data_IF_545845218329
#
_entry.id   IF_545845218329
#
_cell.length_a   1.000
_cell.length_b   1.000
_cell.length_c   1.000
_cell.angle_alpha   90.00
_cell.angle_beta   90.00
_cell.angle_gamma   90.00
#
_symmetry.space_group_name_H-M   'P 1'
#
loop_
_entity.id
_entity.type
_entity.pdbx_description
1 polymer ?
#
# COMPACT_ATOMS: atom_id res chain seq x y z
N UNK A 1 9.78 5.14 29.94
CA UNK A 1 10.53 6.07 29.37
C UNK A 1 11.53 6.14 27.92
N UNK A 2 10.63 4.58 27.25
CA UNK A 2 11.47 4.66 25.96
C UNK A 2 10.05 4.83 25.01
N UNK A 3 9.13 5.01 25.29
CA UNK A 3 7.57 5.11 24.68
C UNK A 3 7.33 6.27 23.94
N UNK A 4 7.38 7.69 24.41
CA UNK A 4 7.20 8.93 24.49
C UNK A 4 8.24 9.09 23.07
N UNK A 5 9.65 8.92 23.43
CA UNK A 5 10.74 8.67 22.33
C UNK A 5 10.41 8.53 21.04
N UNK A 6 10.07 7.50 20.91
CA UNK A 6 9.39 6.50 20.18
C UNK A 6 8.12 7.11 19.18
N UNK A 7 7.46 7.42 19.93
CA UNK A 7 6.31 8.59 19.45
C UNK A 7 6.69 9.53 18.88
N UNK A 8 7.38 10.09 19.40
CA UNK A 8 8.10 11.64 18.95
C UNK A 8 8.55 11.12 17.44
N UNK A 9 9.59 10.35 17.50
CA UNK A 9 10.59 10.27 16.33
C UNK A 9 8.85 9.71 15.08
N UNK A 10 8.10 8.71 15.35
CA UNK A 10 7.15 8.35 14.54
C UNK A 10 6.32 9.49 14.05
N UNK A 11 5.79 10.72 15.34
CA UNK A 11 5.56 12.27 14.53
C UNK A 11 6.38 12.77 13.40
N UNK A 12 7.62 12.67 13.71
CA UNK A 12 8.98 13.50 13.02
C UNK A 12 8.67 13.14 11.52
N UNK A 13 8.96 11.85 11.49
CA UNK A 13 8.55 10.82 10.52
C UNK A 13 7.06 11.33 9.56
N UNK A 14 6.40 10.91 10.07
CA UNK A 14 4.89 10.93 9.76
C UNK A 14 4.76 12.89 8.85
N UNK A 15 5.19 13.50 9.88
CA UNK A 15 5.41 15.31 9.21
C UNK A 15 6.43 15.25 8.05
N UNK A 16 7.48 14.75 8.09
CA UNK A 16 8.40 15.13 7.06
C UNK A 16 7.81 13.96 5.78
N UNK A 17 7.21 12.96 5.77
CA UNK A 17 7.04 12.49 4.86
C UNK A 17 5.74 12.99 4.23
N UNK A 18 4.70 13.60 5.06
CA UNK A 18 3.33 14.58 4.59
C UNK A 18 3.98 16.03 3.79
N UNK A 19 4.65 16.52 4.80
CA UNK A 19 5.44 17.63 3.53
C UNK A 19 6.26 17.32 2.39
N UNK A 20 6.79 16.29 2.27
CA UNK A 20 7.64 15.81 0.93
C UNK A 20 6.11 15.65 -0.08
N UNK A 21 5.36 14.65 0.66
CA UNK A 21 3.89 14.61 -0.32
C UNK A 21 2.76 15.83 -0.22
N UNK A 22 3.17 16.41 0.22
CA UNK A 22 1.88 17.69 -0.37
C UNK A 22 2.73 18.31 -1.65
N UNK A 23 3.93 17.93 -2.11
CA UNK A 23 4.36 17.22 -3.62
C UNK A 23 3.89 15.99 -4.67
N UNK A 24 3.36 15.31 -4.10
CA UNK A 24 1.97 14.19 -4.44
C UNK A 24 0.58 14.34 -4.84
N UNK A 25 0.64 15.56 -4.92
CA UNK A 25 -0.49 15.95 -5.76
C UNK A 25 -0.26 15.90 -7.62
N UNK A 26 0.71 15.58 -7.49
CA UNK A 26 1.14 14.91 -9.24
C UNK A 26 1.47 13.11 -9.47
N UNK A 27 0.89 12.72 -8.37
CA UNK A 27 0.67 11.05 -8.60
C UNK A 27 -0.40 11.30 -9.44
N UNK A 28 0.33 9.94 -10.41
CA UNK A 28 -0.70 9.96 -11.58
C UNK A 28 -1.37 8.35 -11.34
N UNK A 29 -3.06 8.46 -11.66
CA UNK A 29 -3.43 7.47 -10.96
C UNK A 29 -3.11 5.89 -11.78
N UNK A 30 -3.03 4.97 -10.88
CA UNK A 30 -2.83 3.88 -10.90
C UNK A 30 -3.26 3.33 -12.26
N UNK A 31 -2.64 3.39 -13.46
CA UNK A 31 -3.34 2.38 -14.65
C UNK A 31 -3.86 1.64 -14.14
N UNK A 32 -5.53 1.09 -14.71
CA UNK A 32 -6.10 -0.36 -14.50
C UNK A 32 -5.31 -1.09 -14.90
N UNK A 33 -4.32 -1.39 -16.28
CA UNK A 33 -3.74 -2.35 -16.69
C UNK A 33 -2.75 -2.97 -15.60
N UNK A 34 -2.21 -2.09 -14.51
CA UNK A 34 -1.34 -2.69 -13.46
C UNK A 34 -1.81 -3.76 -12.61
N UNK A 35 -3.21 -3.49 -12.80
CA UNK A 35 -4.09 -4.91 -12.38
C UNK A 35 -4.16 -6.70 -13.37
N UNK A 36 -3.20 -5.82 -14.15
CA UNK A 36 -3.36 -6.87 -15.44
C UNK A 36 -1.48 -8.24 -15.31
N UNK A 37 -0.45 -6.76 -14.66
CA UNK A 37 0.82 -6.65 -14.65
C UNK A 37 1.58 -8.52 -13.69
N UNK A 38 0.18 -8.90 -12.97
CA UNK A 38 0.84 -10.48 -12.42
C UNK A 38 1.01 -11.19 -13.86
N UNK A 39 2.49 -11.87 -13.64
CA UNK A 39 3.09 -12.85 -14.66
C UNK A 39 2.05 -13.82 -15.26
N UNK A 40 1.78 -14.08 -16.31
CA UNK A 40 0.78 -15.12 -16.86
C UNK A 40 0.62 -16.65 -16.52
N UNK A 41 1.51 -16.56 -14.98
CA UNK A 41 1.39 -17.86 -14.57
C UNK A 41 1.57 -17.48 -13.18
N UNK A 42 1.71 -16.60 -12.67
CA UNK A 42 1.48 -15.74 -11.34
C UNK A 42 0.31 -16.00 -10.61
N UNK A 43 0.19 -16.92 -9.35
CA UNK A 43 -0.83 -16.82 -8.54
C UNK A 43 -0.81 -15.84 -7.98
N UNK A 44 -2.41 -15.85 -8.21
CA UNK A 44 -3.22 -14.14 -7.36
C UNK A 44 -4.88 -14.51 -6.39
N UNK A 45 -4.90 -13.99 -5.79
CA UNK A 45 -5.99 -13.68 -5.11
C UNK A 45 -6.46 -12.27 -5.51
N UNK A 46 -8.17 -12.30 -5.70
CA UNK A 46 -8.92 -11.11 -5.96
C UNK A 46 -9.61 -10.58 -4.75
N UNK A 47 -9.28 -9.49 -4.37
CA UNK A 47 -9.70 -8.43 -3.08
C UNK A 47 -11.08 -8.20 -3.39
N UNK A 48 -11.49 -9.02 -2.09
CA UNK A 48 -12.64 -8.68 -2.04
C UNK A 48 -13.49 -7.44 -1.92
N UNK A 49 -12.39 -5.99 -1.51
CA UNK A 49 -12.96 -4.86 -1.34
C UNK A 49 -12.65 -4.18 -2.49
N UNK A 50 -11.92 -4.32 -3.27
CA UNK A 50 -11.50 -3.35 -4.22
C UNK A 50 -11.29 -3.87 -6.24
N UNK A 51 -11.59 -4.99 -5.93
CA UNK A 51 -11.86 -6.38 -6.80
C UNK A 51 -10.12 -6.13 -7.86
N UNK A 52 -9.05 -5.78 -6.89
CA UNK A 52 -7.56 -5.94 -7.95
C UNK A 52 -7.07 -7.09 -7.09
N UNK A 53 -5.94 -7.26 -8.33
CA UNK A 53 -5.67 -8.59 -8.48
C UNK A 53 -4.22 -8.76 -7.79
N UNK A 54 -4.09 -9.70 -6.64
CA UNK A 54 -2.94 -9.44 -5.68
C UNK A 54 -2.07 -10.66 -5.69
N UNK A 55 -0.60 -10.63 -5.87
CA UNK A 55 0.09 -12.06 -5.87
C UNK A 55 -0.29 -12.32 -4.84
N UNK A 56 0.04 -13.94 -4.61
CA UNK A 56 -0.52 -14.72 -3.51
C UNK A 56 0.34 -14.56 -2.63
N UNK A 57 1.69 -14.15 -2.40
CA UNK A 57 2.79 -13.72 -1.58
C UNK A 57 2.64 -12.87 -0.38
N UNK A 58 1.52 -11.56 -1.09
CA UNK A 58 0.82 -10.55 -0.04
C UNK A 58 0.06 -11.13 1.08
N UNK A 59 0.09 -10.55 2.09
CA UNK A 59 -0.69 -10.85 3.26
C UNK A 59 -2.16 -10.06 3.37
N UNK A 60 -1.29 -8.76 2.48
CA UNK A 60 -2.55 -7.68 2.05
C UNK A 60 -2.81 -6.91 0.62
N UNK A 61 -4.02 -6.96 0.04
CA UNK A 61 -4.57 -5.77 -1.20
C UNK A 61 -3.21 -4.67 -1.27
N UNK A 62 -2.19 -5.15 -1.64
CA UNK A 62 -1.11 -3.71 -2.20
C UNK A 62 -1.69 -2.54 -2.95
N UNK A 63 -2.98 -2.68 -3.32
CA UNK A 63 -4.09 -1.64 -3.98
C UNK A 63 -4.93 -0.55 -3.23
N UNK A 64 -5.52 -1.28 -2.09
CA UNK A 64 -6.46 -0.45 -0.75
C UNK A 64 -5.77 -0.91 1.15
N UNK A 65 -4.89 -1.90 0.75
CA UNK A 65 -4.52 -1.86 2.24
C UNK A 65 -5.33 -3.14 2.79
N UNK A 66 -6.52 -3.51 2.14
CA UNK A 66 -6.74 -4.78 2.67
C UNK A 66 -6.68 -5.86 3.25
N UNK A 67 -5.87 -6.47 4.37
CA UNK A 67 -5.21 -7.82 4.64
C UNK A 67 -6.26 -9.04 4.03
N UNK A 68 -5.86 -9.91 3.52
CA UNK A 68 -6.11 -11.43 3.46
C UNK A 68 -6.47 -12.09 4.40
N UNK A 69 -6.94 -12.32 5.18
CA UNK A 69 -7.54 -13.12 6.27
C UNK A 69 -6.67 -14.44 5.79
N UNK A 70 -6.03 -15.01 6.47
CA UNK A 70 -5.60 -16.77 6.43
C UNK A 70 -6.31 -17.73 6.08
#
# INVERSE_FOLDING_TARGET
>A
MHTEELDSLREAVLHTFNRENMAAENALPIPEEASLLLGEHEKALTCPVCDARCPTYFHYCFNCGTSFEP
#
